data_IF_647719374700
#
_entry.id   IF_647719374700
#
_cell.length_a   1.000
_cell.length_b   1.000
_cell.length_c   1.000
_cell.angle_alpha   90.00
_cell.angle_beta   90.00
_cell.angle_gamma   90.00
#
_symmetry.space_group_name_H-M   'P 1'
#
loop_
_entity.id
_entity.type
_entity.pdbx_description
1 polymer ?
#
# COMPACT_ATOMS: atom_id res chain seq x y z
N UNK A 1 -14.13 23.14 -9.94
CA UNK A 1 -13.49 21.69 -10.08
C UNK A 1 -13.56 20.86 -9.22
N UNK A 2 -14.69 20.13 -8.43
CA UNK A 2 -15.16 19.81 -7.48
C UNK A 2 -14.56 18.58 -7.19
N UNK A 3 -14.50 18.09 -5.86
CA UNK A 3 -14.24 16.97 -4.95
C UNK A 3 -14.21 15.51 -6.32
N UNK A 4 -15.30 15.58 -6.67
CA UNK A 4 -16.36 14.17 -7.53
C UNK A 4 -15.18 14.11 -9.01
N UNK A 5 -14.89 15.22 -9.06
CA UNK A 5 -13.83 14.97 -10.68
C UNK A 5 -12.58 14.28 -10.27
N UNK A 6 -12.09 14.49 -9.13
CA UNK A 6 -11.04 14.07 -8.26
C UNK A 6 -10.80 12.42 -8.01
N UNK A 7 -12.59 11.99 -7.59
CA UNK A 7 -12.28 10.82 -7.11
C UNK A 7 -12.59 9.57 -8.21
N UNK A 8 -13.65 10.29 -9.01
CA UNK A 8 -13.59 9.45 -10.46
C UNK A 8 -12.60 9.54 -11.30
N UNK A 9 -11.58 10.08 -11.12
CA UNK A 9 -10.28 10.24 -11.86
C UNK A 9 -9.52 9.17 -11.13
N UNK A 10 -9.49 8.88 -9.90
CA UNK A 10 -8.72 7.70 -8.85
C UNK A 10 -9.10 6.70 -9.81
N UNK A 11 -10.61 6.55 -9.57
CA UNK A 11 -11.13 5.09 -10.02
C UNK A 11 -10.51 4.54 -11.19
N UNK A 12 -11.14 5.72 -12.33
CA UNK A 12 -10.49 5.91 -13.62
C UNK A 12 -8.75 5.16 -13.86
N UNK A 13 -8.05 5.89 -13.17
CA UNK A 13 -6.71 5.40 -13.32
C UNK A 13 -6.61 3.83 -12.75
N UNK A 14 -7.21 3.65 -11.35
CA UNK A 14 -7.30 2.61 -11.34
C UNK A 14 -7.91 0.83 -11.82
N UNK A 15 -8.91 1.84 -12.85
CA UNK A 15 -9.30 0.90 -13.83
C UNK A 15 -8.12 0.83 -15.05
N UNK A 16 -7.84 1.53 -15.51
CA UNK A 16 -6.89 2.06 -16.51
C UNK A 16 -5.36 1.24 -16.25
N UNK A 17 -5.25 1.14 -15.07
CA UNK A 17 -3.71 0.14 -14.22
C UNK A 17 -4.53 -1.22 -14.75
N UNK A 18 -5.39 -1.44 -14.90
CA UNK A 18 -5.77 -3.25 -14.96
C UNK A 18 -5.88 -3.83 -13.38
N UNK A 19 -6.27 -2.27 -12.21
CA UNK A 19 -6.50 -2.84 -10.99
C UNK A 19 -7.83 -3.58 -10.69
N UNK A 20 -7.95 -4.32 -9.86
CA UNK A 20 -9.42 -4.23 -9.47
C UNK A 20 -9.84 -5.28 -7.75
N UNK A 21 -10.05 -4.70 -7.58
CA UNK A 21 -11.66 -3.85 -7.57
C UNK A 21 -11.02 -2.68 -8.19
N UNK A 22 -11.69 -2.18 -8.85
CA UNK A 22 -11.54 -0.58 -9.35
C UNK A 22 -12.02 0.10 -7.89
N UNK A 23 -13.10 -0.13 -7.36
CA UNK A 23 -13.63 0.55 -5.54
C UNK A 23 -12.55 0.56 -4.93
N UNK A 24 -12.13 1.00 -3.87
CA UNK A 24 -11.36 1.32 -2.79
C UNK A 24 -11.58 0.80 -1.98
N UNK A 25 -11.22 -0.38 -1.44
CA UNK A 25 -11.56 -1.75 -0.73
C UNK A 25 -11.17 -0.87 0.90
N UNK A 26 -10.68 0.39 0.69
CA UNK A 26 -10.11 0.91 2.40
C UNK A 26 -11.42 1.23 2.57
N UNK A 27 -11.99 2.39 1.61
CA UNK A 27 -13.22 2.94 1.43
C UNK A 27 -14.77 2.13 1.58
N UNK A 28 -14.33 1.08 1.20
CA UNK A 28 -15.44 0.31 1.43
C UNK A 28 -15.48 -0.51 3.10
N UNK A 29 -14.31 -0.86 3.32
CA UNK A 29 -13.88 -1.18 4.84
C UNK A 29 -14.52 -0.27 6.19
N UNK A 30 -14.04 1.00 6.00
CA UNK A 30 -14.38 2.41 6.60
C UNK A 30 -15.86 2.69 6.79
N UNK A 31 -16.95 2.18 5.72
CA UNK A 31 -18.28 1.98 5.62
C UNK A 31 -18.85 0.90 6.80
N UNK A 32 -18.08 -0.43 6.54
CA UNK A 32 -18.47 -1.36 7.60
C UNK A 32 -17.77 -1.15 9.05
N UNK A 33 -16.51 -0.40 8.97
CA UNK A 33 -16.69 0.14 10.41
C UNK A 33 -17.71 0.97 11.25
N UNK A 34 -18.31 1.78 10.62
CA UNK A 34 -19.47 2.33 11.14
C UNK A 34 -20.75 1.36 11.84
N UNK A 35 -20.65 0.09 11.48
CA UNK A 35 -21.40 -0.31 12.11
C UNK A 35 -21.01 -1.22 13.77
N UNK A 36 -21.79 -1.30 14.53
CA UNK A 36 -21.10 -1.25 15.56
C UNK A 36 -20.74 -3.70 15.97
N UNK A 37 -21.49 -4.18 14.94
CA UNK A 37 -21.53 -5.73 14.60
C UNK A 37 -20.10 -5.73 14.26
N UNK A 38 -19.78 -5.13 13.06
CA UNK A 38 -18.78 -5.06 12.51
C UNK A 38 -17.52 -4.75 13.00
N UNK A 39 -16.90 -3.59 14.02
CA UNK A 39 -16.68 -3.29 15.10
C UNK A 39 -15.98 -4.71 16.08
N UNK A 40 -17.55 -4.93 16.58
CA UNK A 40 -17.16 -6.15 17.53
C UNK A 40 -16.82 -7.41 17.08
N UNK A 41 -17.05 -7.94 15.88
CA UNK A 41 -16.19 -9.13 15.08
C UNK A 41 -14.77 -8.72 14.58
N UNK A 42 -14.22 -7.74 13.75
CA UNK A 42 -12.84 -7.28 14.00
C UNK A 42 -12.09 -7.05 15.29
N UNK A 43 -12.69 -6.40 16.37
CA UNK A 43 -11.61 -6.38 17.82
C UNK A 43 -11.77 -7.70 18.38
N UNK A 44 -12.99 -8.62 18.22
CA UNK A 44 -12.79 -10.25 18.62
C UNK A 44 -11.72 -10.86 17.84
N UNK A 45 -11.55 -10.44 16.51
CA UNK A 45 -10.91 -12.12 15.14
C UNK A 45 -9.38 -11.26 15.09
N UNK A 46 -9.46 -9.61 14.73
CA UNK A 46 -8.23 -9.04 14.48
C UNK A 46 -7.64 -8.19 15.34
N UNK A 47 -6.77 -8.00 15.77
CA UNK A 47 -6.24 -6.84 17.11
C UNK A 47 -6.69 -5.38 16.30
N UNK A 48 -7.45 -5.15 18.04
CA UNK A 48 -8.20 -3.87 18.11
C UNK A 48 -7.49 -2.32 17.78
N UNK A 49 -6.14 -2.93 17.33
CA UNK A 49 -5.42 -1.34 16.31
C UNK A 49 -5.68 -1.30 14.93
N UNK A 50 -6.76 -2.59 14.57
CA UNK A 50 -7.30 -2.35 13.01
C UNK A 50 -7.55 -0.53 12.28
N UNK A 51 -8.45 -0.15 13.37
CA UNK A 51 -9.04 1.00 12.88
C UNK A 51 -8.30 1.93 12.79
N UNK A 52 -7.33 2.04 13.70
CA UNK A 52 -6.29 3.00 13.28
C UNK A 52 -5.02 2.72 12.40
N UNK A 53 -4.82 1.45 12.02
CA UNK A 53 -4.08 0.86 10.79
C UNK A 53 -5.05 1.73 9.82
N UNK A 54 -5.95 1.55 9.12
CA UNK A 54 -6.51 1.75 8.47
C UNK A 54 -7.04 3.38 8.36
N UNK A 55 -7.10 4.18 9.25
CA UNK A 55 -6.92 5.50 8.93
C UNK A 55 -5.23 6.12 8.79
N UNK A 56 -4.21 5.53 8.98
CA UNK A 56 -3.10 5.80 8.75
C UNK A 56 -2.62 5.84 7.67
N UNK A 57 -3.35 4.59 6.81
CA UNK A 57 -3.16 4.59 5.50
C UNK A 57 -3.73 5.28 4.37
N UNK A 58 -5.18 5.38 5.07
CA UNK A 58 -5.54 6.36 4.71
C UNK A 58 -4.79 8.18 4.35
N UNK A 59 -4.37 8.38 5.34
CA UNK A 59 -3.62 9.78 5.60
C UNK A 59 -2.34 9.87 4.64
N UNK A 60 -1.74 8.43 4.73
CA UNK A 60 -0.89 8.39 3.93
C UNK A 60 -1.04 8.47 2.44
N UNK A 61 -2.12 7.89 1.79
CA UNK A 61 -2.54 7.91 0.51
C UNK A 61 -2.55 9.20 -0.37
N UNK A 62 -3.90 9.89 0.88
CA UNK A 62 -3.84 11.32 0.89
C UNK A 62 -2.77 11.92 0.77
N UNK A 63 -1.33 12.26 1.44
CA UNK A 63 0.01 12.52 1.67
C UNK A 63 0.64 12.68 0.51
N UNK A 64 0.13 11.12 -0.63
CA UNK A 64 1.16 10.58 -1.49
C UNK A 64 0.49 11.26 -2.60
N UNK A 65 -0.87 11.30 -2.52
CA UNK A 65 -1.37 12.37 -3.42
C UNK A 65 -1.43 13.84 -4.00
N UNK A 66 -0.87 14.70 -3.00
CA UNK A 66 -0.81 15.98 -2.59
C UNK A 66 0.41 16.35 -3.17
N UNK A 67 1.04 15.07 -2.83
CA UNK A 67 2.92 14.77 -3.58
C UNK A 67 3.10 14.83 -4.79
N UNK A 68 2.49 14.08 -5.15
CA UNK A 68 2.11 13.92 -6.70
C UNK A 68 1.94 14.70 -7.70
N UNK A 69 0.79 15.57 -7.29
CA UNK A 69 0.16 17.13 -7.56
C UNK A 69 1.37 17.90 -7.75
N UNK A 70 2.24 17.61 -6.73
CA UNK A 70 3.47 18.92 -6.77
C UNK A 70 4.91 18.38 -7.39
N UNK A 71 5.07 17.19 -7.71
CA UNK A 71 5.59 16.40 -8.61
C UNK A 71 5.54 17.19 -10.20
N UNK A 72 3.69 17.17 -10.22
CA UNK A 72 3.45 17.41 -11.62
C UNK A 72 3.70 18.46 -11.78
N UNK A 73 3.36 19.19 -10.98
CA UNK A 73 3.87 21.21 -11.35
C UNK A 73 5.23 21.23 -11.44
N UNK A 74 6.15 20.58 -10.14
CA UNK A 74 7.28 21.12 -10.02
C UNK A 74 8.68 20.51 -10.82
N UNK A 75 8.17 19.47 -11.03
CA UNK A 75 9.06 18.38 -11.88
C UNK A 75 9.74 17.75 -10.66
N UNK A 76 10.52 16.17 -11.42
CA UNK A 76 10.91 15.48 -9.96
C UNK A 76 12.28 16.30 -8.87
N UNK A 77 12.78 16.72 -9.72
CA UNK A 77 14.01 17.46 -9.49
C UNK A 77 13.54 18.98 -8.85
N UNK A 78 12.08 19.41 -8.58
CA UNK A 78 11.59 20.53 -8.45
C UNK A 78 11.30 19.85 -6.45
N UNK A 79 10.89 18.62 -6.23
CA UNK A 79 10.52 18.02 -5.13
C UNK A 79 11.59 17.47 -4.07
N UNK A 80 11.76 17.89 -2.85
CA UNK A 80 12.77 16.97 -2.22
C UNK A 80 12.72 15.83 -1.82
N UNK A 81 14.32 14.77 -2.11
CA UNK A 81 14.11 13.26 -1.89
C UNK A 81 13.02 12.55 -0.88
N UNK A 82 12.77 13.15 0.51
CA UNK A 82 12.25 12.83 1.34
C UNK A 82 10.37 12.73 0.72
N UNK A 83 10.02 13.60 0.38
CA UNK A 83 8.63 13.71 -0.71
C UNK A 83 8.79 12.25 -1.19
N UNK A 84 9.79 12.50 -2.33
CA UNK A 84 9.35 11.39 -3.00
C UNK A 84 9.57 9.73 -2.09
N UNK A 85 10.25 9.84 -1.38
CA UNK A 85 10.04 8.71 0.09
C UNK A 85 8.71 8.45 0.46
N UNK A 86 8.07 9.59 0.74
CA UNK A 86 6.61 9.64 1.23
C UNK A 86 5.87 9.15 0.12
N UNK A 87 5.84 9.85 -1.08
CA UNK A 87 4.81 9.50 -2.76
C UNK A 87 4.80 7.86 -2.71
N UNK A 88 6.42 7.48 -2.43
CA UNK A 88 6.94 5.81 -3.10
C UNK A 88 6.23 5.01 -1.80
N UNK A 89 5.87 5.31 -0.47
CA UNK A 89 5.67 4.83 0.51
C UNK A 89 3.97 4.63 0.30
N UNK A 90 3.15 5.74 -0.41
CA UNK A 90 2.02 5.53 -0.75
C UNK A 90 1.83 4.94 -1.22
N UNK A 91 2.47 4.69 -3.10
CA UNK A 91 2.40 3.93 -4.37
C UNK A 91 2.69 2.29 -3.65
N UNK A 92 2.97 1.80 -2.50
CA UNK A 92 3.33 0.65 -1.92
C UNK A 92 1.95 0.02 -1.37
N UNK A 93 1.69 0.76 -0.59
CA UNK A 93 0.07 1.10 -0.08
C UNK A 93 -0.66 0.50 -1.54
N UNK A 94 -0.74 1.04 -2.13
CA UNK A 94 -1.79 0.86 -3.31
C UNK A 94 -1.59 -0.09 -4.27
N UNK A 95 -0.09 -0.43 -4.61
CA UNK A 95 0.26 -1.56 -5.17
C UNK A 95 -0.36 -3.23 -3.87
N UNK A 96 0.25 -2.90 -3.18
CA UNK A 96 0.26 -3.58 -2.08
C UNK A 96 -1.01 -4.61 -1.27
N UNK A 97 -1.60 -3.66 -1.14
CA UNK A 97 -3.25 -3.34 -0.43
C UNK A 97 -4.52 -3.36 -0.77
N UNK A 98 -4.17 -2.32 -1.64
CA UNK A 98 -5.36 -2.14 -2.64
C UNK A 98 -5.48 -3.00 -4.17
N UNK A 99 -4.40 -2.98 -4.62
CA UNK A 99 -4.76 -4.18 -5.62
C UNK A 99 -4.34 -5.37 -5.22
N UNK A 100 -5.54 -6.19 -6.07
CA UNK A 100 -5.77 -7.91 -5.75
C UNK A 100 -5.96 -7.60 -7.44
N UNK A 101 -5.55 -8.65 -7.96
CA UNK A 101 -5.58 -9.37 -9.41
C UNK A 101 -6.30 -9.88 -9.34
N UNK A 102 -7.82 -9.67 -9.98
CA UNK A 102 -8.80 -10.52 -9.88
C UNK A 102 -8.67 -11.38 -10.67
N UNK A 103 -8.00 -11.61 -11.63
CA UNK A 103 -7.71 -13.21 -12.43
C UNK A 103 -7.02 -13.97 -11.99
N UNK A 104 -5.50 -13.54 -10.77
CA UNK A 104 -5.23 -15.00 -9.94
C UNK A 104 -6.42 -15.11 -8.74
N UNK A 105 -6.21 -16.31 -8.86
CA UNK A 105 -6.94 -17.23 -7.53
C UNK A 105 -6.43 -17.25 -6.30
N UNK A 106 -4.90 -17.27 -6.02
CA UNK A 106 -4.71 -17.23 -5.07
C UNK A 106 -4.53 -15.75 -4.13
N UNK A 107 -4.27 -14.32 -5.07
CA UNK A 107 -4.70 -12.91 -5.40
C UNK A 107 -6.73 -12.99 -4.69
N UNK A 108 -7.40 -13.25 -5.42
CA UNK A 108 -8.35 -12.87 -5.43
C UNK A 108 -9.06 -13.70 -3.94
N UNK A 109 -9.00 -14.68 -4.07
CA UNK A 109 -9.01 -15.27 -2.17
C UNK A 109 -8.19 -15.32 -0.97
N UNK A 110 -7.91 -13.92 -0.72
CA UNK A 110 -6.63 -14.02 0.29
C UNK A 110 -7.54 -14.15 2.07
N UNK A 111 -6.66 -14.58 2.43
CA UNK A 111 -7.42 -15.48 3.59
C UNK A 111 -7.20 -13.74 4.88
N UNK A 112 -8.29 -13.61 5.80
CA UNK A 112 -7.79 -12.36 6.32
C UNK A 112 -6.47 -12.57 7.34
N UNK A 113 -5.84 -13.79 7.94
CA UNK A 113 -4.62 -13.81 8.39
C UNK A 113 -3.30 -12.89 7.59
N UNK A 114 -3.64 -13.21 6.05
CA UNK A 114 -2.69 -13.21 5.25
C UNK A 114 -3.04 -11.46 4.80
N UNK A 115 -3.71 -11.15 5.14
CA UNK A 115 -4.41 -9.66 4.77
C UNK A 115 -3.75 -8.38 5.83
N UNK A 116 -4.02 -9.10 7.03
CA UNK A 116 -3.63 -8.81 8.61
C UNK A 116 -1.67 -8.44 8.43
N UNK A 117 -1.11 -9.89 8.01
CA UNK A 117 -0.10 -10.04 8.15
C UNK A 117 0.66 -8.85 7.09
N UNK A 118 0.56 -8.74 5.68
CA UNK A 118 0.85 -7.99 4.45
C UNK A 118 0.44 -6.27 5.36
N UNK A 119 -0.74 -6.43 5.93
CA UNK A 119 -1.08 -4.83 6.23
C UNK A 119 0.27 -4.37 7.57
N UNK A 120 0.40 -5.34 8.43
CA UNK A 120 1.31 -5.04 9.44
C UNK A 120 2.60 -5.04 8.82
N UNK A 121 3.12 -5.70 8.06
CA UNK A 121 4.45 -5.83 6.92
C UNK A 121 4.57 -4.08 6.32
N UNK A 122 3.68 -3.32 5.62
CA UNK A 122 3.21 -2.44 4.90
C UNK A 122 3.84 -1.69 6.29
N UNK A 123 2.70 -1.28 7.10
CA UNK A 123 2.56 -0.14 8.32
C UNK A 123 4.02 -0.15 8.63
N UNK A 124 4.82 -1.01 9.01
CA UNK A 124 5.95 -0.91 9.29
C UNK A 124 7.25 -0.56 8.51
N UNK A 125 7.19 -0.69 7.41
CA UNK A 125 8.02 -0.06 6.15
C UNK A 125 7.61 1.26 6.04
N UNK A 126 6.58 1.59 6.17
CA UNK A 126 6.12 3.23 6.41
C UNK A 126 6.69 3.83 7.42
N UNK A 127 6.53 2.89 8.83
CA UNK A 127 7.25 3.72 9.66
C UNK A 127 8.93 3.92 9.82
N UNK A 128 9.81 3.20 9.00
CA UNK A 128 10.76 3.20 8.54
C UNK A 128 11.28 4.38 7.79
N UNK A 129 12.44 4.77 8.46
CA UNK A 129 13.17 5.93 7.80
C UNK A 129 14.46 5.22 6.87
N UNK A 130 14.24 5.99 5.65
CA UNK A 130 15.23 5.61 4.83
C UNK A 130 16.08 6.42 3.75
N UNK A 131 17.26 6.20 3.57
CA UNK A 131 18.34 7.19 3.56
C UNK A 131 18.83 6.98 1.62
N UNK A 132 18.65 8.27 0.99
CA UNK A 132 18.38 7.93 -0.43
C UNK A 132 19.59 9.31 -0.91
N UNK A 133 20.96 9.33 -1.88
CA UNK A 133 21.29 10.32 -2.64
C UNK A 133 20.05 11.44 -3.14
N UNK A 134 19.47 10.60 -4.39
CA UNK A 134 18.78 11.54 -5.28
C UNK A 134 17.17 10.55 -5.51
N UNK A 135 16.17 11.15 -6.16
CA UNK A 135 14.97 10.34 -6.37
C UNK A 135 14.77 9.29 -7.49
N UNK A 136 15.95 9.06 -8.56
CA UNK A 136 16.25 7.87 -8.81
C UNK A 136 16.22 6.62 -8.09
N UNK A 137 17.54 6.76 -7.10
CA UNK A 137 17.56 5.62 -6.17
C UNK A 137 16.05 5.49 -5.68
N UNK A 138 15.40 6.09 -4.84
CA UNK A 138 13.92 6.06 -4.24
C UNK A 138 12.96 5.17 -5.03
N UNK A 139 12.90 5.81 -6.58
CA UNK A 139 12.09 5.30 -7.10
C UNK A 139 12.41 3.65 -7.93
N UNK A 140 13.93 3.49 -7.87
CA UNK A 140 13.94 1.88 -7.93
C UNK A 140 14.14 0.77 -7.09
N UNK A 141 14.34 1.55 -5.94
CA UNK A 141 14.60 1.13 -4.29
C UNK A 141 12.94 0.53 -4.36
N UNK A 142 11.96 1.55 -4.31
CA UNK A 142 10.79 1.07 -4.01
C UNK A 142 10.03 0.09 -5.26
N UNK A 143 10.57 0.27 -6.53
CA UNK A 143 9.84 -0.83 -7.80
C UNK A 143 10.00 -2.13 -7.32
N UNK A 144 11.69 -2.37 -7.00
CA UNK A 144 12.07 -3.56 -6.35
C UNK A 144 11.34 -3.91 -5.07
N UNK A 145 11.05 -3.38 -4.06
CA UNK A 145 10.29 -3.38 -2.99
C UNK A 145 9.07 -4.21 -3.30
N UNK A 146 8.06 -3.06 -4.31
CA UNK A 146 6.69 -3.42 -4.72
C UNK A 146 6.71 -5.03 -5.38
N UNK A 147 7.95 -4.99 -6.57
CA UNK A 147 7.71 -6.60 -7.03
C UNK A 147 8.03 -7.22 -6.48
N UNK A 148 8.71 -7.49 -4.92
CA UNK A 148 9.03 -8.28 -4.17
C UNK A 148 7.38 -9.02 -3.74
N UNK A 149 7.11 -7.51 -3.19
CA UNK A 149 5.91 -7.64 -2.47
C UNK A 149 4.47 -8.64 -3.31
N UNK A 150 4.39 -8.23 -4.53
CA UNK A 150 3.38 -8.87 -5.17
C UNK A 150 4.24 -10.13 -5.50
N UNK A 151 5.24 -10.81 -5.74
CA UNK A 151 5.75 -12.26 -5.99
C UNK A 151 4.89 -12.88 -4.40
N UNK A 152 5.17 -12.09 -3.06
CA UNK A 152 4.55 -12.89 -2.17
C UNK A 152 3.36 -12.79 -2.09
N UNK A 153 2.29 -12.14 -3.26
CA UNK A 153 0.80 -12.01 -2.88
C UNK A 153 0.77 -13.14 -3.81
N UNK A 154 1.21 -13.30 -5.02
CA UNK A 154 1.17 -14.63 -5.73
C UNK A 154 1.57 -15.67 -5.26
N UNK A 155 2.38 -15.93 -4.00
CA UNK A 155 2.58 -17.25 -3.33
C UNK A 155 1.57 -17.33 -2.56
N UNK A 156 1.65 -19.00 -2.32
CA UNK A 156 0.30 -19.77 -0.96
C UNK A 156 0.99 -19.32 0.27
N UNK A 157 0.35 -18.68 0.97
CA UNK A 157 0.77 -18.10 2.23
C UNK A 157 0.94 -19.16 3.12
N UNK A 158 1.83 -18.54 3.92
CA UNK A 158 2.89 -19.70 4.90
C UNK A 158 3.86 -20.61 3.95
N UNK A 159 4.01 -20.52 2.38
CA UNK A 159 4.80 -21.57 1.90
C UNK A 159 6.48 -21.14 1.85
N UNK A 160 7.33 -21.90 1.49
CA UNK A 160 8.53 -21.93 1.36
C UNK A 160 8.87 -20.80 0.84
N UNK A 161 8.11 -20.64 -0.68
CA UNK A 161 8.07 -19.25 -1.63
C UNK A 161 7.95 -18.21 -0.81
N UNK A 162 6.46 -18.11 -0.34
CA UNK A 162 6.25 -17.00 0.61
C UNK A 162 7.02 -16.53 1.64
N UNK A 163 7.95 -17.26 2.51
CA UNK A 163 8.94 -17.04 3.34
C UNK A 163 10.01 -16.88 3.21
N UNK A 164 10.66 -17.38 1.52
CA UNK A 164 11.70 -16.74 0.92
C UNK A 164 11.23 -15.63 0.41
N UNK A 165 10.54 -14.52 -0.12
CA UNK A 165 10.06 -13.48 0.04
C UNK A 165 10.18 -12.65 0.70
N UNK A 166 9.67 -12.92 1.53
CA UNK A 166 9.14 -12.25 2.99
C UNK A 166 10.69 -11.88 3.51
N UNK A 167 11.68 -12.73 3.24
CA UNK A 167 13.16 -12.57 3.95
C UNK A 167 13.92 -11.57 2.97
N UNK A 168 13.76 -11.75 1.70
CA UNK A 168 14.18 -10.94 0.66
C UNK A 168 13.63 -9.40 1.05
N UNK A 169 12.12 -9.45 0.92
CA UNK A 169 11.84 -8.06 1.68
C UNK A 169 12.56 -7.59 3.06
N UNK A 170 12.77 -8.29 3.78
CA UNK A 170 13.26 -7.81 5.21
C UNK A 170 14.76 -7.34 4.80
N UNK A 171 15.44 -8.42 3.80
CA UNK A 171 16.51 -7.91 4.02
C UNK A 171 16.79 -6.46 2.72
N UNK A 172 16.15 -6.40 2.26
CA UNK A 172 15.65 -5.03 0.91
C UNK A 172 15.70 -3.52 1.64
N UNK A 173 14.47 -3.90 3.23
CA UNK A 173 14.25 -2.89 4.11
C UNK A 173 15.62 -2.23 4.91
N UNK A 174 16.37 -3.92 5.27
CA UNK A 174 17.99 -3.48 6.10
C UNK A 174 18.48 -2.81 4.93
N UNK A 175 18.97 -3.04 4.13
CA UNK A 175 19.86 -2.17 3.28
C UNK A 175 19.73 -0.84 3.51
N UNK A 176 19.03 -0.37 3.28
CA UNK A 176 18.75 1.31 3.32
C UNK A 176 18.52 2.01 4.48
N UNK A 177 18.09 1.55 5.33
CA UNK A 177 17.63 1.73 6.91
C UNK A 177 18.28 2.66 7.32
N UNK A 178 17.66 4.18 7.70
CA UNK A 178 18.42 5.40 8.25
C UNK A 178 19.01 5.06 9.79
#
# INVERSE_FOLDING_TARGET
RGLGDVYKRQEQDRADKKRYPAVNPIDSYSKYIEYPEFEEYITKHINGEWIGKVNEIKTRLQRGKEIAEQINILGDDGVPVEYHVTFWKSELIDFVILQQDAFDEIDAVTPMERQEEILNMVIEICHTEFEFDNFNEVMDYFKKMINICKQMNYSKFKSEEYDKFHKQLQELVEERKA
#
